data_IF_218728984923
#
_entry.id   IF_218728984923
#
_cell.length_a   1.000
_cell.length_b   1.000
_cell.length_c   1.000
_cell.angle_alpha   90.00
_cell.angle_beta   90.00
_cell.angle_gamma   90.00
#
_symmetry.space_group_name_H-M   'P 1'
#
loop_
_entity.id
_entity.type
_entity.pdbx_description
1 polymer ?
#
# COMPACT_ATOMS: atom_id res chain seq x y z
N UNK A 1 16.23 10.24 0.43
CA UNK A 1 17.25 11.46 1.12
C UNK A 1 18.63 11.02 1.33
N UNK A 2 18.54 9.38 1.50
CA UNK A 2 20.16 8.84 2.03
C UNK A 2 20.91 8.14 0.57
N UNK A 3 20.29 8.26 -0.57
CA UNK A 3 21.03 7.71 -2.04
C UNK A 3 21.27 8.54 -2.41
N UNK A 4 20.45 10.16 -2.81
CA UNK A 4 20.47 11.01 -2.96
C UNK A 4 20.11 10.60 -5.04
N UNK A 5 19.20 9.35 -4.60
CA UNK A 5 18.18 9.12 -6.08
C UNK A 5 16.98 9.83 -6.29
N UNK A 6 16.85 10.49 -7.21
CA UNK A 6 15.49 10.75 -7.94
C UNK A 6 14.42 10.00 -7.58
N UNK A 7 13.02 10.78 -7.13
CA UNK A 7 11.54 9.97 -6.73
C UNK A 7 11.13 10.34 -7.95
N UNK A 8 10.27 8.94 -8.45
CA UNK A 8 9.58 9.10 -9.54
C UNK A 8 8.26 8.58 -9.62
N UNK A 9 7.16 9.58 -9.25
CA UNK A 9 5.79 9.28 -9.48
C UNK A 9 5.47 9.24 -11.03
N UNK A 10 4.05 8.29 -11.35
CA UNK A 10 3.12 8.66 -12.17
C UNK A 10 2.51 9.47 -12.62
N UNK A 11 1.44 9.72 -13.35
CA UNK A 11 1.19 11.10 -14.14
C UNK A 11 -0.18 10.92 -12.94
N UNK A 12 -0.40 12.49 -12.77
CA UNK A 12 -1.08 13.53 -11.77
C UNK A 12 -1.12 13.08 -10.34
N UNK A 13 0.24 12.33 -10.14
CA UNK A 13 0.59 12.26 -8.77
C UNK A 13 1.01 13.92 -8.51
N UNK A 14 0.69 13.96 -6.88
CA UNK A 14 1.14 16.06 -6.34
C UNK A 14 1.63 15.70 -4.97
N UNK A 15 2.67 14.89 -5.44
CA UNK A 15 3.46 14.77 -3.68
C UNK A 15 4.16 16.39 -3.27
N UNK A 16 3.83 16.25 -1.76
CA UNK A 16 4.46 17.29 -1.05
C UNK A 16 6.02 17.62 -1.02
N UNK A 17 7.18 16.84 -1.44
CA UNK A 17 8.43 16.75 -1.74
C UNK A 17 8.58 16.77 -3.28
N UNK A 18 9.92 16.78 -3.31
CA UNK A 18 10.64 17.00 -4.91
C UNK A 18 10.40 15.67 -5.80
N UNK A 19 9.70 15.59 -6.40
CA UNK A 19 9.81 14.47 -6.92
C UNK A 19 9.59 14.64 -8.56
N UNK A 20 10.37 13.23 -9.57
CA UNK A 20 9.52 13.57 -11.35
C UNK A 20 8.21 13.23 -11.65
N UNK A 21 7.40 13.87 -12.05
CA UNK A 21 5.87 13.38 -12.10
C UNK A 21 6.50 12.92 -13.56
N UNK A 22 6.63 11.73 -13.94
CA UNK A 22 6.33 11.36 -15.07
C UNK A 22 5.09 10.99 -16.24
N UNK A 23 5.52 11.53 -17.35
CA UNK A 23 4.08 11.52 -18.55
C UNK A 23 3.95 9.62 -19.26
N UNK A 24 2.87 9.58 -19.52
CA UNK A 24 2.38 8.44 -20.09
C UNK A 24 3.16 7.57 -20.84
N UNK A 25 4.15 6.64 -20.79
CA UNK A 25 5.20 6.05 -21.98
C UNK A 25 6.09 7.10 -21.85
N UNK A 26 6.47 7.84 -20.66
CA UNK A 26 8.24 8.53 -20.56
C UNK A 26 9.27 6.96 -20.29
N UNK A 27 10.10 7.52 -21.07
CA UNK A 27 11.03 6.25 -20.82
C UNK A 27 11.94 6.79 -20.05
N UNK A 28 12.68 5.99 -18.78
CA UNK A 28 14.05 6.56 -17.87
C UNK A 28 15.01 5.36 -18.35
N UNK A 29 16.20 5.94 -18.54
CA UNK A 29 17.11 4.70 -18.91
C UNK A 29 17.99 4.83 -17.45
N UNK A 30 18.41 3.75 -17.14
CA UNK A 30 19.38 3.49 -16.09
C UNK A 30 20.30 2.52 -16.73
N UNK A 31 21.62 2.48 -16.93
CA UNK A 31 22.43 2.55 -17.80
C UNK A 31 22.55 1.88 -19.25
N UNK A 32 22.28 0.73 -19.72
CA UNK A 32 21.68 0.14 -20.93
C UNK A 32 20.13 -0.29 -20.92
N UNK A 33 19.77 -0.36 -19.48
CA UNK A 33 17.89 -0.60 -19.22
C UNK A 33 17.42 0.18 -19.87
N UNK A 34 16.15 0.28 -19.83
CA UNK A 34 14.71 1.33 -19.55
C UNK A 34 13.71 0.86 -19.02
N UNK A 35 13.15 1.48 -18.54
CA UNK A 35 11.75 1.97 -17.25
C UNK A 35 11.29 2.74 -18.67
N UNK A 36 10.06 2.37 -18.48
CA UNK A 36 8.78 2.72 -19.23
C UNK A 36 7.56 2.87 -18.24
N UNK A 37 7.05 4.24 -18.51
CA UNK A 37 6.03 4.31 -17.40
C UNK A 37 4.87 4.10 -18.06
N UNK A 38 3.62 3.22 -17.38
CA UNK A 38 2.32 3.09 -18.04
C UNK A 38 1.39 3.51 -17.02
N UNK A 39 0.60 4.62 -17.57
CA UNK A 39 -0.25 5.13 -16.64
C UNK A 39 -1.26 4.34 -16.28
N UNK A 40 -1.63 3.66 -15.33
CA UNK A 40 -2.80 2.59 -15.08
C UNK A 40 -3.62 2.88 -13.97
N UNK A 41 -4.62 3.99 -14.21
CA UNK A 41 -5.75 4.70 -12.95
C UNK A 41 -6.87 3.72 -12.37
N UNK A 42 -7.14 3.91 -11.62
CA UNK A 42 -8.35 3.03 -11.26
C UNK A 42 -8.11 2.78 -9.67
N UNK A 43 -7.06 1.91 -9.15
CA UNK A 43 -6.67 2.06 -7.74
C UNK A 43 -6.64 3.12 -6.94
N UNK A 44 -5.69 4.30 -7.74
CA UNK A 44 -5.37 5.45 -7.35
C UNK A 44 -5.50 6.21 -8.92
N UNK A 45 -6.00 7.60 -9.25
CA UNK A 45 -6.05 8.35 -10.22
C UNK A 45 -3.91 8.55 -10.39
N UNK A 46 -3.12 8.68 -9.90
CA UNK A 46 -1.45 8.61 -9.90
C UNK A 46 -0.93 6.86 -10.36
N UNK A 47 -2.40 6.09 -10.21
CA UNK A 47 -1.43 4.42 -10.17
C UNK A 47 -0.66 4.35 -11.49
N UNK A 48 0.35 3.79 -11.70
CA UNK A 48 0.99 3.13 -12.46
C UNK A 48 1.86 1.93 -12.57
N UNK A 49 2.38 1.58 -13.84
CA UNK A 49 2.92 0.44 -14.32
C UNK A 49 4.23 0.40 -14.90
N UNK A 50 5.44 0.32 -13.92
CA UNK A 50 6.64 0.40 -14.73
C UNK A 50 6.92 -0.55 -15.54
N UNK A 51 7.34 -0.68 -17.09
CA UNK A 51 7.90 -1.72 -17.59
C UNK A 51 9.23 -1.37 -17.94
N UNK A 52 9.53 -2.74 -17.40
CA UNK A 52 11.07 -3.07 -17.90
C UNK A 52 11.73 -3.14 -19.33
N UNK A 53 12.61 -2.99 -19.77
CA UNK A 53 13.28 -3.14 -21.03
C UNK A 53 14.55 -3.48 -20.77
N UNK A 54 14.75 -4.47 -20.95
CA UNK A 54 16.21 -5.06 -21.34
C UNK A 54 17.07 -4.15 -22.41
N UNK A 55 18.77 -4.71 -22.49
CA UNK A 55 19.81 -4.21 -22.96
C UNK A 55 19.54 -4.30 -24.71
N UNK A 56 18.72 -5.46 -25.01
CA UNK A 56 18.20 -5.97 -26.27
C UNK A 56 17.24 -5.11 -26.70
N UNK A 57 16.67 -4.41 -26.04
CA UNK A 57 15.61 -3.80 -26.22
C UNK A 57 14.05 -4.58 -26.14
N UNK A 58 13.88 -5.92 -25.49
CA UNK A 58 12.96 -6.33 -25.15
C UNK A 58 12.07 -6.01 -23.66
N UNK A 59 10.97 -6.32 -23.88
CA UNK A 59 9.95 -6.18 -22.48
C UNK A 59 10.04 -7.23 -21.98
N UNK A 60 10.36 -7.25 -20.51
CA UNK A 60 10.75 -8.27 -19.59
C UNK A 60 10.59 -8.62 -18.54
N UNK A 61 9.74 -7.32 -17.97
CA UNK A 61 8.98 -7.86 -17.11
C UNK A 61 8.32 -6.30 -16.19
N UNK A 62 6.90 -6.50 -15.57
CA UNK A 62 5.99 -5.43 -15.13
C UNK A 62 6.25 -5.05 -13.56
N UNK A 63 6.57 -3.99 -13.09
CA UNK A 63 6.24 -3.88 -11.54
C UNK A 63 5.00 -2.76 -11.72
N UNK A 64 4.10 -3.91 -11.54
CA UNK A 64 2.42 -3.59 -11.48
C UNK A 64 2.18 -2.83 -10.61
N UNK A 65 2.49 -2.31 -9.33
CA UNK A 65 2.08 -1.41 -8.66
C UNK A 65 0.83 -2.31 -7.74
N UNK A 66 -0.09 -1.32 -7.50
CA UNK A 66 -1.66 -1.88 -7.05
C UNK A 66 -2.60 -1.93 -8.32
N UNK A 67 -2.05 -1.69 -9.83
CA UNK A 67 -3.20 -2.18 -10.88
C UNK A 67 -3.04 -3.53 -11.34
N UNK A 68 -2.25 -4.67 -10.48
CA UNK A 68 -2.18 -6.12 -11.03
C UNK A 68 -1.46 -6.41 -9.87
N UNK A 69 -2.15 -7.88 -9.22
CA UNK A 69 -1.88 -8.56 -8.27
C UNK A 69 -2.14 -9.79 -8.53
N UNK A 70 -1.50 -11.17 -8.34
CA UNK A 70 -1.11 -12.04 -9.02
C UNK A 70 -2.79 -12.73 -8.20
N UNK A 71 -3.33 -13.11 -9.23
CA UNK A 71 -4.55 -13.60 -8.92
C UNK A 71 -5.96 -12.55 -8.57
N UNK A 72 -5.36 -11.45 -8.94
CA UNK A 72 -6.10 -10.04 -7.98
C UNK A 72 -5.68 -9.16 -8.64
N UNK A 73 -6.77 -7.89 -8.46
CA UNK A 73 -6.41 -6.30 -8.65
C UNK A 73 -6.64 -5.66 -7.74
N UNK A 74 -6.50 -4.48 -8.02
CA UNK A 74 -5.96 -3.60 -6.83
C UNK A 74 -7.76 -2.85 -6.59
N UNK A 75 -7.93 -2.81 -5.47
CA UNK A 75 -9.19 -2.52 -5.00
C UNK A 75 -9.30 -0.89 -5.44
N UNK A 76 -10.48 -0.29 -6.30
CA UNK A 76 -11.01 0.75 -6.87
C UNK A 76 -11.26 1.69 -5.71
N UNK A 77 -12.30 1.40 -4.29
CA UNK A 77 -13.13 2.26 -3.67
C UNK A 77 -12.22 3.31 -2.67
N UNK A 78 -10.49 2.96 -2.84
CA UNK A 78 -9.55 3.50 -1.83
C UNK A 78 -9.92 5.33 -2.21
N UNK A 79 -9.86 5.81 -3.75
CA UNK A 79 -9.72 6.88 -3.95
C UNK A 79 -10.80 7.65 -4.17
N UNK A 80 -11.77 7.19 -3.77
CA UNK A 80 -13.57 7.78 -3.68
C UNK A 80 -13.02 9.21 -3.79
N UNK A 81 -12.55 9.64 -2.59
CA UNK A 81 -12.54 10.96 -1.94
C UNK A 81 -11.46 11.90 -2.60
N UNK A 82 -10.56 11.11 -2.85
CA UNK A 82 -9.63 12.44 -3.45
C UNK A 82 -9.41 12.51 -4.54
N UNK A 83 -10.06 11.21 -6.03
CA UNK A 83 -10.35 11.47 -7.27
C UNK A 83 -11.72 12.02 -7.66
N UNK A 84 -13.09 12.51 -6.54
CA UNK A 84 -13.91 12.79 -6.24
C UNK A 84 -15.05 11.61 -7.56
N UNK A 85 -14.58 10.70 -7.47
CA UNK A 85 -15.24 9.67 -8.63
C UNK A 85 -16.21 8.58 -7.35
N UNK A 86 -16.70 7.90 -8.36
CA UNK A 86 -17.64 6.61 -7.54
C UNK A 86 -16.55 5.40 -7.22
N UNK A 87 -16.71 4.51 -6.62
CA UNK A 87 -16.05 3.12 -6.95
C UNK A 87 -16.16 2.50 -8.30
N UNK A 88 -17.25 2.77 -9.00
CA UNK A 88 -17.85 2.21 -9.94
C UNK A 88 -17.09 3.07 -10.78
N UNK A 89 -17.27 3.97 -11.01
CA UNK A 89 -16.54 4.84 -11.83
C UNK A 89 -14.72 4.43 -11.40
N UNK A 90 -14.07 4.48 -11.16
CA UNK A 90 -12.96 3.81 -10.59
C UNK A 90 -12.73 2.60 -10.98
N UNK A 91 -13.22 1.35 -10.50
CA UNK A 91 -13.33 0.10 -11.44
C UNK A 91 -13.35 0.60 -12.82
N UNK A 92 -14.06 0.98 -13.80
CA UNK A 92 -14.55 1.41 -14.95
C UNK A 92 -12.44 1.42 -15.35
N UNK A 93 -11.96 2.62 -15.00
CA UNK A 93 -10.76 2.83 -15.41
C UNK A 93 -9.92 2.25 -15.22
N UNK A 94 -9.74 1.17 -13.58
CA UNK A 94 -9.42 0.21 -14.14
C UNK A 94 -9.26 -1.20 -15.09
N UNK A 95 -10.13 -1.10 -15.07
CA UNK A 95 -11.00 -2.10 -16.31
C UNK A 95 -9.69 -1.68 -17.54
N UNK A 96 -9.99 -0.45 -18.34
CA UNK A 96 -10.00 0.63 -18.93
C UNK A 96 -8.22 0.38 -19.04
N UNK A 97 -7.46 0.66 -18.19
CA UNK A 97 -6.33 0.19 -17.86
C UNK A 97 -5.55 -0.78 -17.97
N UNK A 98 -6.13 -1.96 -17.19
CA UNK A 98 -6.13 -3.33 -17.54
C UNK A 98 -5.80 -3.97 -19.27
N UNK A 99 -7.17 -3.39 -20.16
CA UNK A 99 -7.52 -3.73 -21.26
C UNK A 99 -6.24 -2.94 -22.13
N UNK A 100 -6.24 -2.05 -21.75
CA UNK A 100 -4.91 -0.95 -23.08
C UNK A 100 -3.88 -1.16 -22.53
N UNK A 101 -3.26 -1.35 -21.52
CA UNK A 101 -1.55 -0.79 -21.23
C UNK A 101 -1.52 -2.62 -20.86
N UNK A 102 -1.99 -3.43 -20.17
CA UNK A 102 -1.32 -4.65 -19.65
C UNK A 102 -1.47 -5.77 -20.83
N UNK A 103 -2.80 -5.66 -21.03
CA UNK A 103 -3.54 -7.25 -21.75
C UNK A 103 -2.61 -6.77 -22.97
N UNK A 104 -2.15 -5.71 -23.67
CA UNK A 104 -2.04 -5.92 -25.12
C UNK A 104 0.24 -6.88 -25.23
N UNK A 105 0.59 -6.53 -23.90
CA UNK A 105 2.19 -7.13 -23.69
C UNK A 105 2.44 -8.12 -23.39
N UNK A 106 3.47 -9.15 -23.68
CA UNK A 106 3.82 -10.41 -24.32
C UNK A 106 3.46 -11.38 -23.04
N UNK A 107 3.16 -12.37 -23.19
CA UNK A 107 2.48 -13.20 -22.40
C UNK A 107 3.64 -13.87 -21.31
N UNK A 108 4.99 -14.26 -22.06
CA UNK A 108 6.56 -14.00 -21.35
C UNK A 108 7.29 -13.33 -20.36
N UNK A 109 6.40 -11.86 -20.14
CA UNK A 109 6.48 -10.69 -19.28
C UNK A 109 6.48 -11.16 -17.81
N UNK A 110 6.87 -10.70 -16.65
CA UNK A 110 7.13 -11.34 -15.24
C UNK A 110 6.54 -10.33 -14.57
N UNK A 111 5.32 -10.64 -13.71
CA UNK A 111 4.64 -9.45 -13.08
C UNK A 111 5.56 -9.41 -11.64
N UNK A 112 5.66 -8.27 -11.00
CA UNK A 112 5.88 -7.74 -9.97
C UNK A 112 4.92 -6.69 -9.18
N UNK A 113 3.92 -7.50 -8.45
CA UNK A 113 3.10 -7.06 -8.09
C UNK A 113 3.70 -5.82 -6.48
N UNK A 114 3.15 -4.83 -5.97
CA UNK A 114 3.49 -4.00 -4.93
C UNK A 114 3.10 -4.64 -3.66
N UNK A 115 2.67 -5.99 -3.63
CA UNK A 115 1.59 -6.62 -2.38
C UNK A 115 1.51 -8.49 -2.88
N UNK A 116 1.55 -8.76 -1.43
CA UNK A 116 1.21 -10.40 -1.78
C UNK A 116 0.03 -10.72 -0.76
N UNK A 117 -0.10 -11.85 -0.67
CA UNK A 117 -1.49 -12.49 -0.17
C UNK A 117 -1.41 -12.00 1.25
N UNK A 118 -2.77 -11.37 1.72
CA UNK A 118 -2.51 -10.94 3.39
C UNK A 118 -2.91 -9.26 3.21
N UNK A 119 -2.29 -8.43 2.30
CA UNK A 119 -2.50 -7.14 1.97
C UNK A 119 -3.97 -6.60 1.87
N UNK A 120 -4.50 -5.68 2.80
CA UNK A 120 -6.24 -5.51 2.30
C UNK A 120 -6.24 -4.15 0.81
N UNK A 121 -5.05 -4.51 0.52
CA UNK A 121 -5.33 -3.50 -0.80
C UNK A 121 -5.92 -4.57 -2.04
N UNK A 122 -6.35 -5.74 -1.67
CA UNK A 122 -6.84 -6.89 -2.83
C UNK A 122 -7.81 -7.80 -1.99
N UNK A 123 -8.50 -8.28 -2.23
CA UNK A 123 -9.51 -9.76 -1.83
C UNK A 123 -8.76 -11.26 -1.93
N UNK A 124 -8.67 -11.90 -3.28
CA UNK A 124 -8.28 -12.74 -3.31
C UNK A 124 -6.71 -13.13 -3.93
N UNK A 125 -5.78 -12.05 -3.22
CA UNK A 125 -4.44 -12.38 -3.67
C UNK A 125 -3.95 -13.75 -3.36
N UNK A 126 -3.00 -14.58 -4.69
CA UNK A 126 -2.47 -15.54 -4.41
C UNK A 126 -1.21 -15.40 -3.44
N UNK A 127 -0.61 -16.65 -3.29
CA UNK A 127 0.50 -16.83 -2.29
C UNK A 127 1.79 -16.40 -2.90
N UNK A 128 1.73 -16.32 -4.67
CA UNK A 128 3.22 -16.07 -4.93
C UNK A 128 3.37 -14.99 -4.99
N UNK A 129 4.77 -14.80 -5.05
CA UNK A 129 5.25 -13.33 -5.38
C UNK A 129 5.15 -12.77 -6.45
N UNK A 130 5.50 -13.94 -7.62
CA UNK A 130 6.39 -13.65 -9.20
C UNK A 130 4.72 -14.42 -9.84
N UNK A 131 4.85 -14.33 -11.26
CA UNK A 131 4.59 -14.96 -12.25
C UNK A 131 4.11 -14.60 -13.47
N UNK A 132 4.38 -15.45 -14.39
CA UNK A 132 4.39 -14.64 -15.75
C UNK A 132 2.63 -13.72 -16.36
N UNK A 133 2.82 -12.96 -17.06
CA UNK A 133 1.73 -12.41 -17.16
C UNK A 133 0.26 -13.42 -18.07
N UNK A 134 1.06 -14.36 -18.79
CA UNK A 134 0.58 -15.50 -19.95
C UNK A 134 -0.70 -16.16 -18.72
N UNK A 135 -0.06 -16.15 -17.85
CA UNK A 135 -0.26 -16.95 -16.72
C UNK A 135 -1.99 -16.11 -15.85
N UNK A 136 -1.26 -15.02 -15.69
CA UNK A 136 -2.50 -14.43 -15.30
C UNK A 136 -3.69 -13.64 -16.36
N UNK A 137 -3.24 -13.88 -17.23
CA UNK A 137 -4.25 -13.72 -18.13
C UNK A 137 -5.31 -14.80 -18.35
N UNK A 138 -4.99 -15.62 -17.86
CA UNK A 138 -5.73 -17.09 -17.52
C UNK A 138 -6.51 -17.64 -16.28
N UNK A 139 -5.89 -17.37 -15.82
CA UNK A 139 -6.17 -17.39 -14.20
C UNK A 139 -6.70 -16.34 -13.30
N UNK A 140 -6.27 -15.15 -13.51
CA UNK A 140 -6.50 -14.16 -13.02
C UNK A 140 -8.13 -13.81 -12.92
N UNK A 141 -9.09 -13.84 -11.91
CA UNK A 141 -10.75 -13.99 -12.03
C UNK A 141 -10.75 -12.44 -12.42
N UNK A 142 -10.22 -11.05 -12.21
CA UNK A 142 -10.43 -9.98 -13.32
C UNK A 142 -10.13 -9.82 -14.18
N UNK A 143 -9.11 -10.37 -14.94
CA UNK A 143 -8.43 -10.42 -16.08
C UNK A 143 -9.45 -11.47 -17.15
N UNK A 144 -10.43 -12.18 -16.59
CA UNK A 144 -10.90 -12.81 -16.98
C UNK A 144 -12.43 -12.35 -17.50
N UNK A 145 -12.67 -11.15 -16.95
CA UNK A 145 -14.10 -10.68 -17.17
C UNK A 145 -15.02 -10.93 -18.38
N UNK A 146 -15.72 -10.97 -19.04
CA UNK A 146 -16.27 -10.72 -20.47
C UNK A 146 -17.01 -9.38 -21.05
N UNK A 147 -16.30 -8.29 -20.00
CA UNK A 147 -16.94 -7.22 -20.32
C UNK A 147 -16.49 -6.17 -18.90
N UNK A 148 -16.88 -4.79 -18.84
CA UNK A 148 -16.75 -3.74 -18.32
C UNK A 148 -17.64 -3.98 -17.17
N UNK A 149 -18.75 -4.47 -17.44
CA UNK A 149 -20.00 -4.14 -16.40
C UNK A 149 -19.48 -5.39 -15.59
N UNK A 150 -19.30 -6.31 -15.84
CA UNK A 150 -18.89 -7.66 -15.02
C UNK A 150 -17.56 -7.69 -14.24
N UNK A 151 -16.60 -7.18 -14.83
CA UNK A 151 -15.60 -6.85 -14.16
C UNK A 151 -15.49 -5.58 -12.85
N UNK A 152 -16.60 -4.72 -13.18
CA UNK A 152 -17.08 -3.42 -12.15
C UNK A 152 -17.95 -4.57 -10.91
N UNK A 153 -18.79 -5.06 -11.31
CA UNK A 153 -19.49 -6.12 -10.19
C UNK A 153 -18.60 -6.63 -9.87
N UNK A 154 -17.38 -7.50 -10.00
CA UNK A 154 -17.33 -8.71 -9.79
C UNK A 154 -15.60 -7.98 -8.91
N UNK A 155 -15.01 -7.22 -9.34
CA UNK A 155 -13.86 -6.21 -8.32
C UNK A 155 -14.39 -5.48 -6.90
N UNK A 156 -15.67 -5.34 -7.11
CA UNK A 156 -16.95 -4.34 -5.98
C UNK A 156 -17.00 -5.57 -5.29
N UNK A 157 -17.51 -6.85 -5.45
CA UNK A 157 -18.21 -7.58 -4.63
C UNK A 157 -17.28 -8.22 -3.40
N UNK A 158 -17.85 -8.27 -2.60
CA UNK A 158 -16.81 -8.69 -0.93
C UNK A 158 -16.00 -7.90 -0.72
N UNK A 159 -16.25 -6.53 -1.28
CA UNK A 159 -14.80 -5.66 -0.32
C UNK A 159 -15.27 -5.20 0.85
N UNK A 160 -14.17 -5.88 1.64
CA UNK A 160 -14.59 -5.52 3.25
C UNK A 160 -14.28 -3.42 3.04
N UNK A 161 -14.60 -3.02 4.13
CA UNK A 161 -14.43 -1.91 4.71
C UNK A 161 -12.96 -1.68 5.09
N UNK A 162 -12.53 -0.70 4.25
CA UNK A 162 -10.85 -0.21 4.09
C UNK A 162 -10.37 0.16 6.01
N UNK A 163 -9.05 0.04 6.02
CA UNK A 163 -8.65 0.02 7.30
C UNK A 163 -8.33 1.37 7.44
N UNK A 164 -8.66 1.75 9.10
CA UNK A 164 -9.27 3.19 9.30
C UNK A 164 -8.14 3.98 9.26
N UNK A 165 -6.54 3.39 8.86
CA UNK A 165 -5.32 3.76 8.83
C UNK A 165 -5.51 4.15 8.06
N UNK A 166 -5.73 4.21 6.38
CA UNK A 166 -5.09 3.85 5.32
C UNK A 166 -5.20 5.15 4.62
N UNK A 167 -6.51 6.13 5.16
CA UNK A 167 -6.04 7.60 4.92
C UNK A 167 -5.34 8.35 5.42
N UNK A 168 -4.15 8.07 6.86
CA UNK A 168 -3.38 8.80 7.11
C UNK A 168 -2.02 8.15 6.46
N UNK A 169 -2.31 7.24 5.93
CA UNK A 169 -0.62 6.28 5.24
C UNK A 169 -0.42 7.47 3.81
N UNK A 170 -2.05 7.80 3.26
CA UNK A 170 -2.01 8.45 2.15
C UNK A 170 -1.48 9.71 2.72
N UNK A 171 -1.94 10.96 3.67
CA UNK A 171 -1.52 11.39 3.94
C UNK A 171 0.32 11.90 4.39
N UNK A 172 0.11 10.75 4.90
CA UNK A 172 1.89 10.95 5.43
C UNK A 172 3.17 10.60 4.37
N UNK A 173 2.24 9.53 3.29
CA UNK A 173 3.16 9.31 1.88
C UNK A 173 3.55 10.50 1.12
N UNK A 174 1.53 11.38 1.26
CA UNK A 174 2.49 12.75 0.62
C UNK A 174 2.95 13.57 0.99
N UNK A 175 2.86 14.05 1.97
CA UNK A 175 3.45 14.91 3.34
C UNK A 175 4.86 14.81 3.80
N UNK A 176 5.37 13.72 3.68
CA UNK A 176 6.29 12.91 4.17
C UNK A 176 6.12 12.57 5.44
N UNK A 177 7.07 11.74 6.21
CA UNK A 177 7.41 11.60 7.42
C UNK A 177 8.75 11.54 8.33
N UNK A 178 8.56 11.84 9.26
CA UNK A 178 10.12 12.14 10.16
C UNK A 178 11.26 10.99 9.75
N UNK A 179 12.38 11.51 10.01
CA UNK A 179 13.29 9.84 9.69
C UNK A 179 13.00 9.07 11.35
N UNK A 180 13.32 7.70 10.55
CA UNK A 180 13.26 6.67 11.75
C UNK A 180 14.21 6.75 12.93
N UNK A 181 15.69 7.71 12.29
CA UNK A 181 16.04 8.21 13.57
C UNK A 181 15.48 9.02 14.33
N UNK A 182 15.03 9.93 14.00
CA UNK A 182 14.14 11.05 14.62
C UNK A 182 13.13 10.47 15.83
N UNK A 183 11.95 9.31 14.91
CA UNK A 183 11.14 8.76 15.54
C UNK A 183 11.39 7.79 17.07
N UNK A 184 12.71 7.15 16.76
CA UNK A 184 13.42 6.69 17.79
C UNK A 184 13.98 7.20 18.80
N UNK A 185 14.53 8.62 18.76
CA UNK A 185 15.16 9.67 19.69
C UNK A 185 14.46 10.13 20.23
N UNK A 186 13.50 9.95 20.12
CA UNK A 186 11.73 10.85 20.97
C UNK A 186 11.29 9.94 21.65
N UNK A 187 10.92 8.69 20.82
CA UNK A 187 10.28 8.11 21.20
C UNK A 187 10.92 6.95 22.52
N UNK A 188 11.68 6.01 22.27
CA UNK A 188 12.64 5.30 22.87
C UNK A 188 13.45 5.90 24.23
N UNK A 189 12.65 6.10 25.41
CA UNK A 189 13.22 7.06 26.84
C UNK A 189 12.35 6.20 27.17
N UNK A 190 13.54 5.70 28.32
CA UNK A 190 12.48 4.90 29.44
C UNK A 190 11.92 5.74 30.20
N UNK A 191 10.63 5.40 31.25
CA UNK A 191 10.18 6.20 31.97
C UNK A 191 10.31 4.89 33.43
N UNK A 192 10.05 5.81 34.25
CA UNK A 192 9.91 5.54 35.98
C UNK A 192 8.55 5.34 35.68
N UNK A 193 8.05 4.57 36.98
CA UNK A 193 6.33 4.35 37.22
C UNK A 193 5.83 5.37 37.25
N UNK A 194 6.38 6.50 37.99
CA UNK A 194 5.70 8.10 38.53
C UNK A 194 5.72 8.73 37.44
N UNK A 195 6.54 8.62 36.46
CA UNK A 195 6.48 9.18 35.08
C UNK A 195 4.92 8.62 34.14
N UNK A 196 5.29 7.44 34.25
CA UNK A 196 4.30 7.21 33.23
C UNK A 196 2.62 7.16 34.19
N UNK A 197 2.47 7.36 35.13
CA UNK A 197 1.11 7.85 36.23
C UNK A 197 0.83 8.86 35.64
N UNK A 198 1.70 10.36 35.60
CA UNK A 198 1.89 11.43 35.37
C UNK A 198 1.23 11.66 33.53
N UNK A 199 1.76 10.99 33.05
CA UNK A 199 1.32 11.19 31.64
C UNK A 199 0.03 10.21 30.90
N UNK A 200 -0.32 9.45 31.96
CA UNK A 200 -1.80 8.70 31.87
C UNK A 200 -2.84 9.79 32.61
N UNK A 201 -2.39 10.30 33.67
CA UNK A 201 -3.59 11.10 34.42
C UNK A 201 -3.43 12.84 33.99
N UNK A 202 -2.46 13.27 33.12
CA UNK A 202 -2.28 14.61 33.00
C UNK A 202 -2.30 15.13 31.53
N UNK A 203 -1.38 13.80 30.40
CA UNK A 203 -1.40 13.64 29.39
C UNK A 203 -2.55 13.01 28.41
N UNK A 204 -3.00 12.56 29.24
CA UNK A 204 -4.12 11.09 28.48
C UNK A 204 -3.60 10.07 28.04
N UNK A 205 -2.22 9.85 28.09
CA UNK A 205 -1.24 8.60 27.88
C UNK A 205 -2.37 7.15 27.87
N UNK A 206 -2.06 6.43 26.31
CA UNK A 206 -2.69 5.34 26.24
C UNK A 206 -1.43 4.54 26.81
N UNK A 207 -1.30 3.24 27.46
CA UNK A 207 -0.51 2.49 27.42
C UNK A 207 -0.95 1.54 26.89
N UNK A 208 0.03 1.33 25.88
CA UNK A 208 -0.17 -0.54 25.11
C UNK A 208 0.99 -1.01 25.30
N UNK A 209 0.78 -2.10 25.70
CA UNK A 209 1.62 -3.36 26.06
C UNK A 209 1.79 -4.44 25.03
N UNK A 210 2.95 -4.29 24.40
CA UNK A 210 3.20 -4.99 24.09
C UNK A 210 3.99 -6.72 24.38
N UNK A 211 3.51 -6.68 25.25
CA UNK A 211 4.24 -8.33 25.26
C UNK A 211 3.44 -9.39 25.48
N UNK A 212 3.48 -10.87 25.17
CA UNK A 212 2.60 -11.73 24.63
C UNK A 212 1.27 -11.94 26.00
N UNK A 213 0.33 -12.17 25.17
CA UNK A 213 -1.03 -12.49 26.25
C UNK A 213 -1.00 -12.84 27.35
N UNK A 214 0.24 -14.30 27.36
CA UNK A 214 0.60 -15.24 28.56
C UNK A 214 0.93 -14.13 29.65
N UNK A 215 2.10 -13.46 28.99
CA UNK A 215 2.23 -12.25 30.43
C UNK A 215 1.56 -11.11 30.60
N UNK A 216 1.17 -10.49 29.60
CA UNK A 216 0.04 -9.96 30.47
C UNK A 216 -0.92 -10.17 31.30
N UNK A 217 -1.40 -11.37 31.22
CA UNK A 217 -2.51 -11.88 32.11
C UNK A 217 -1.85 -12.02 33.76
N UNK A 218 -0.46 -12.22 33.85
CA UNK A 218 0.12 -12.93 35.13
C UNK A 218 0.32 -11.04 35.30
N UNK A 219 0.14 -10.12 34.69
CA UNK A 219 -0.29 -8.47 35.61
C UNK A 219 0.02 -7.77 34.89
N UNK A 220 -0.94 -6.75 34.24
CA UNK A 220 -1.00 -5.60 33.37
C UNK A 220 -0.63 -4.08 34.43
N UNK A 221 -0.68 -3.13 33.67
CA UNK A 221 -1.42 -2.02 34.65
C UNK A 221 -2.32 -1.47 33.94
N UNK A 222 -3.25 -0.92 34.79
CA UNK A 222 -5.27 -0.96 34.58
C UNK A 222 -4.99 0.16 33.28
N UNK A 223 -6.31 -0.24 32.51
CA UNK A 223 -6.49 0.73 31.71
C UNK A 223 -5.37 0.33 29.99
N UNK A 224 -4.33 -0.30 29.86
CA UNK A 224 -3.72 -0.56 29.19
C UNK A 224 -4.46 -1.68 27.95
N UNK A 225 -3.97 -1.59 27.05
CA UNK A 225 -4.57 -2.04 25.62
C UNK A 225 -3.38 -3.12 25.42
N UNK A 226 -3.64 -4.36 25.17
CA UNK A 226 -2.39 -5.45 24.83
C UNK A 226 -2.36 -5.64 23.58
N UNK A 227 -1.58 -5.72 22.92
CA UNK A 227 -1.55 -5.65 21.19
C UNK A 227 0.48 -6.11 21.05
N UNK A 228 0.37 -7.71 21.22
CA UNK A 228 1.57 -8.25 21.50
C UNK A 228 2.35 -8.31 20.11
N UNK A 229 3.89 -8.36 19.75
CA UNK A 229 4.83 -7.66 18.72
C UNK A 229 4.21 -8.79 17.70
N UNK A 230 3.70 -9.89 17.97
CA UNK A 230 4.15 -11.63 17.01
C UNK A 230 2.38 -11.12 16.38
N UNK A 231 2.75 -11.28 15.21
CA UNK A 231 1.55 -11.33 14.06
C UNK A 231 1.15 -10.22 13.30
N UNK A 232 0.06 -9.62 13.78
CA UNK A 232 -0.37 -8.38 12.94
C UNK A 232 -0.32 -7.71 13.58
N UNK A 233 0.45 -6.89 14.34
CA UNK A 233 0.89 -5.72 15.49
C UNK A 233 0.29 -4.33 14.81
N UNK A 234 1.26 -4.28 14.16
CA UNK A 234 0.79 -2.96 12.92
C UNK A 234 -0.62 -2.72 12.32
N UNK A 235 -0.94 -3.29 11.96
CA UNK A 235 -2.53 -3.12 11.42
C UNK A 235 -3.55 -3.38 13.05
N UNK A 236 -3.50 -3.70 13.65
CA UNK A 236 -4.27 -3.73 14.80
C UNK A 236 -3.97 -2.41 15.59
N UNK A 237 -2.54 -2.15 15.63
CA UNK A 237 -2.27 -0.93 16.28
C UNK A 237 -2.85 0.77 15.93
N UNK A 238 -2.80 0.24 14.14
CA UNK A 238 -3.52 1.63 13.66
C UNK A 238 -5.07 1.23 13.47
N UNK A 239 -5.60 0.32 13.79
CA UNK A 239 -7.30 -0.22 13.34
C UNK A 239 -7.91 0.42 14.76
N UNK A 240 -6.92 0.34 16.05
CA UNK A 240 -7.30 0.60 17.44
C UNK A 240 -7.26 1.87 17.55
N UNK A 241 -5.85 2.56 17.56
CA UNK A 241 -5.45 3.68 17.78
C UNK A 241 -5.59 4.53 16.61
N UNK A 242 -6.55 5.71 16.30
CA UNK A 242 -7.10 5.92 15.45
C UNK A 242 -6.44 7.31 15.07
N UNK A 243 -6.21 8.01 16.35
CA UNK A 243 -5.56 9.32 16.65
C UNK A 243 -3.97 9.30 16.93
N UNK A 244 -3.47 9.68 15.71
CA UNK A 244 -1.75 9.59 15.53
C UNK A 244 -0.84 10.52 16.41
N UNK A 245 -1.59 11.32 16.74
CA UNK A 245 -1.49 12.48 18.07
C UNK A 245 -1.40 12.08 19.48
N UNK A 246 -2.26 10.59 19.57
CA UNK A 246 -2.54 10.03 20.73
C UNK A 246 -0.74 10.00 21.31
N UNK A 247 -0.60 10.40 22.74
CA UNK A 247 0.41 10.22 23.71
C UNK A 247 0.50 8.37 24.09
N UNK A 248 1.30 7.96 23.61
CA UNK A 248 1.43 6.23 23.76
C UNK A 248 2.59 5.97 24.74
N UNK A 249 2.47 5.18 25.84
CA UNK A 249 3.36 4.59 26.69
C UNK A 249 3.66 3.16 26.54
N UNK A 250 5.00 2.62 26.15
CA UNK A 250 5.02 1.48 25.63
C UNK A 250 5.53 0.41 26.74
N UNK A 251 4.89 -0.69 27.42
CA UNK A 251 5.19 -1.62 27.80
C UNK A 251 5.48 -2.92 27.17
N UNK A 252 7.17 -3.71 27.37
CA UNK A 252 7.41 -4.33 26.64
C UNK A 252 8.08 -5.20 27.27
#
# INVERSE_FOLDING_TARGET
KKTGAEIVFGPTANPEFEAIIAKDNQIFEIGKIKIKVLHTPGHTMESSTFLLIDEEGKETAIFSGDTLFLGDVGRPDLAQKSAHMTQEELAGLLYESLQSKIMPLADDIIVYPAHGAGSACGKNMQKETVDSLGNQKKTNYALNQPNKESFVREVLDGLLPPPKYFGMNVAMNKGGIPSFDEVMKHGNKPLSADNVEELVEHAGALILDTRNAEDFHKGFIPNSINIGLKGDFAPWVGAMIVDVKQPIVLVA
#
